data_IF_148002838748
#
_entry.id   IF_148002838748
#
_cell.length_a   1.000
_cell.length_b   1.000
_cell.length_c   1.000
_cell.angle_alpha   90.00
_cell.angle_beta   90.00
_cell.angle_gamma   90.00
#
_symmetry.space_group_name_H-M   'P 1'
#
loop_
_entity.id
_entity.type
_entity.pdbx_description
1 polymer ?
#
# COMPACT_ATOMS: atom_id res chain seq x y z
N UNK A 1 4.71 -8.52 -5.17
CA UNK A 1 3.85 -9.44 -5.58
C UNK A 1 5.06 -10.75 -6.15
N UNK A 2 6.08 -10.84 -6.78
CA UNK A 2 6.85 -12.43 -6.64
C UNK A 2 6.39 -13.38 -5.46
N UNK A 3 6.61 -12.81 -3.91
CA UNK A 3 6.53 -13.41 -3.08
C UNK A 3 4.81 -13.83 -2.94
N UNK A 4 3.72 -13.09 -3.36
CA UNK A 4 2.37 -13.37 -3.07
C UNK A 4 1.91 -14.53 -3.94
N UNK A 5 2.44 -14.62 -5.27
CA UNK A 5 2.27 -15.61 -6.34
C UNK A 5 2.89 -17.11 -5.51
N UNK A 6 4.29 -16.61 -4.87
CA UNK A 6 4.95 -18.12 -4.64
C UNK A 6 4.31 -18.78 -4.16
N UNK A 7 3.55 -17.89 -2.28
CA UNK A 7 3.20 -18.18 -1.18
C UNK A 7 1.19 -18.45 -1.85
N UNK A 8 0.65 -17.92 -2.33
CA UNK A 8 -0.96 -17.82 -2.97
C UNK A 8 -1.29 -18.22 -4.37
N UNK A 9 -0.38 -19.46 -5.11
CA UNK A 9 -0.31 -19.32 -6.45
C UNK A 9 -2.36 -19.29 -6.91
N UNK A 10 -3.33 -19.59 -5.81
CA UNK A 10 -4.26 -19.54 -6.15
C UNK A 10 -5.13 -18.02 -6.36
N UNK A 11 -4.27 -17.31 -6.11
CA UNK A 11 -4.97 -15.77 -6.37
C UNK A 11 -4.34 -15.21 -7.68
N UNK A 12 -5.00 -15.12 -8.54
CA UNK A 12 -5.18 -14.60 -9.69
C UNK A 12 -5.31 -13.02 -9.23
N UNK A 13 -4.10 -12.13 -10.54
CA UNK A 13 -4.13 -10.81 -10.06
C UNK A 13 -4.28 -10.06 -11.37
N UNK A 14 -4.46 -8.89 -11.30
CA UNK A 14 -4.04 -8.05 -12.92
C UNK A 14 -3.43 -7.07 -12.46
N UNK A 15 -2.49 -6.41 -13.08
CA UNK A 15 -1.50 -5.56 -12.85
C UNK A 15 -2.02 -4.42 -14.19
N UNK A 16 -2.35 -3.11 -13.35
CA UNK A 16 -2.52 -2.13 -14.26
C UNK A 16 -1.53 -1.05 -14.18
N UNK A 17 -1.15 -0.05 -15.42
CA UNK A 17 -0.50 1.30 -14.91
C UNK A 17 -1.29 2.59 -15.19
N UNK A 18 -1.29 3.76 -14.95
CA UNK A 18 -2.21 4.89 -15.18
C UNK A 18 -1.68 5.19 -16.49
N UNK A 19 -2.53 5.40 -17.27
CA UNK A 19 -2.55 6.56 -18.70
C UNK A 19 -2.18 7.87 -18.20
N UNK A 20 -2.25 8.70 -16.71
CA UNK A 20 -2.00 9.88 -16.60
C UNK A 20 -0.63 10.50 -16.18
N UNK A 21 0.05 11.04 -17.60
CA UNK A 21 1.82 11.34 -17.21
C UNK A 21 1.99 11.96 -16.11
N UNK A 22 1.32 12.85 -15.81
CA UNK A 22 1.47 13.59 -14.25
C UNK A 22 1.94 12.67 -13.03
N UNK A 23 1.47 11.38 -12.87
CA UNK A 23 1.59 10.34 -11.98
C UNK A 23 3.08 9.89 -11.60
N UNK A 24 3.30 10.51 -10.72
CA UNK A 24 4.67 9.96 -10.17
C UNK A 24 5.17 9.38 -8.92
N UNK A 25 3.81 9.15 -8.26
CA UNK A 25 4.08 8.44 -6.82
C UNK A 25 4.34 7.04 -7.06
N UNK A 26 4.90 6.54 -5.63
CA UNK A 26 4.60 5.64 -5.11
C UNK A 26 3.48 4.71 -4.67
N UNK A 27 2.49 5.58 -5.16
CA UNK A 27 1.16 5.18 -4.77
C UNK A 27 0.31 4.52 -5.59
N UNK A 28 -0.59 3.60 -4.69
CA UNK A 28 -1.28 2.51 -5.35
C UNK A 28 -2.90 2.33 -5.35
N UNK A 29 -3.22 1.50 -6.08
CA UNK A 29 -4.84 1.23 -5.70
C UNK A 29 -4.59 -0.60 -5.54
N UNK A 30 -5.35 -0.86 -4.43
CA UNK A 30 -5.33 -2.27 -4.34
C UNK A 30 -6.74 -2.87 -5.05
N UNK A 31 -7.42 -3.66 -5.57
CA UNK A 31 -8.97 -3.56 -6.18
C UNK A 31 -8.99 -5.21 -5.87
N UNK A 32 -10.02 -5.21 -4.72
CA UNK A 32 -10.36 -6.95 -4.30
C UNK A 32 -11.61 -7.40 -4.61
N UNK A 33 -12.14 -8.16 -5.39
CA UNK A 33 -13.59 -8.71 -5.92
C UNK A 33 -13.66 -9.52 -4.25
N UNK A 34 -15.01 -9.36 -3.68
CA UNK A 34 -15.30 -9.86 -2.69
C UNK A 34 -16.30 -11.43 -2.62
N UNK A 35 -15.90 -11.73 -1.78
CA UNK A 35 -16.86 -12.92 -2.13
C UNK A 35 -18.13 -12.97 -2.70
N UNK A 36 -19.22 -12.38 -2.45
CA UNK A 36 -20.79 -11.74 -3.18
C UNK A 36 -19.99 -11.02 -4.24
N UNK A 37 -18.77 -11.06 -5.00
CA UNK A 37 -18.47 -10.48 -6.43
C UNK A 37 -18.54 -8.72 -6.49
N UNK A 38 -19.33 -8.18 -5.28
CA UNK A 38 -18.56 -6.64 -5.28
C UNK A 38 -17.45 -6.44 -4.79
N UNK A 39 -16.56 -5.27 -5.64
CA UNK A 39 -15.22 -4.85 -5.85
C UNK A 39 -14.99 -3.78 -4.49
N UNK A 40 -14.27 -4.27 -3.97
CA UNK A 40 -13.64 -2.80 -2.78
C UNK A 40 -12.14 -2.34 -3.49
N UNK A 41 -12.08 -1.18 -3.60
CA UNK A 41 -10.92 -0.60 -3.54
C UNK A 41 -10.30 0.28 -2.62
N UNK A 42 -9.09 -0.08 -2.15
CA UNK A 42 -7.84 0.48 -1.05
C UNK A 42 -7.14 1.70 -1.99
N UNK A 43 -6.80 2.26 -1.49
CA UNK A 43 -6.00 3.42 -1.61
C UNK A 43 -4.94 3.40 -0.80
N UNK A 44 -3.79 2.89 -1.52
CA UNK A 44 -2.54 2.19 -0.44
C UNK A 44 -1.23 3.40 -0.68
N UNK A 45 -1.07 4.38 0.16
CA UNK A 45 0.32 5.10 0.74
C UNK A 45 1.46 4.38 0.26
N UNK A 46 2.63 4.17 -0.02
CA UNK A 46 3.57 3.25 0.14
C UNK A 46 4.59 4.04 1.17
N UNK A 47 5.14 3.02 2.32
CA UNK A 47 5.95 3.84 3.44
C UNK A 47 7.29 2.60 3.74
N UNK A 48 8.75 3.15 3.54
CA UNK A 48 9.82 1.83 3.58
C UNK A 48 9.94 2.05 5.00
N UNK A 49 10.48 0.88 5.76
CA UNK A 49 10.94 1.38 7.63
C UNK A 49 12.55 1.22 7.05
N UNK A 50 12.87 2.37 7.90
CA UNK A 50 14.60 2.82 7.91
C UNK A 50 15.23 1.65 9.17
N UNK A 51 16.26 1.68 9.55
CA UNK A 51 17.12 1.01 10.49
C UNK A 51 18.34 2.07 10.64
N UNK A 52 18.50 2.23 12.20
CA UNK A 52 19.79 3.04 12.38
C UNK A 52 20.39 2.14 12.16
N UNK A 53 21.78 1.72 11.18
CA UNK A 53 22.53 0.61 11.22
C UNK A 53 23.71 0.59 12.43
N UNK A 54 24.01 -0.11 12.97
CA UNK A 54 24.48 -0.53 14.30
C UNK A 54 25.52 -1.66 13.34
N UNK A 55 26.40 -1.61 12.34
CA UNK A 55 27.26 -2.70 11.89
C UNK A 55 27.47 -4.06 11.69
N UNK A 56 26.51 -4.34 12.68
CA UNK A 56 26.28 -6.27 12.61
C UNK A 56 25.10 -6.91 12.76
N UNK A 57 24.32 -6.11 13.14
CA UNK A 57 22.59 -6.99 13.61
C UNK A 57 22.19 -5.44 13.26
N UNK A 58 20.58 -5.81 12.73
CA UNK A 58 19.37 -5.10 12.33
C UNK A 58 18.27 -5.62 13.42
N UNK A 59 18.18 -4.82 14.55
CA UNK A 59 16.72 -4.61 14.86
C UNK A 59 15.64 -4.31 14.29
N UNK A 60 15.10 -4.94 13.77
CA UNK A 60 13.49 -4.28 13.21
C UNK A 60 12.38 -3.31 13.86
N UNK A 61 12.56 -3.97 15.44
CA UNK A 61 11.71 -3.25 16.52
C UNK A 61 12.18 -1.55 16.17
N UNK A 62 13.33 -1.66 16.10
CA UNK A 62 13.69 -0.05 16.15
C UNK A 62 14.03 0.71 14.72
N UNK A 63 13.33 0.26 14.05
CA UNK A 63 12.81 0.85 12.77
C UNK A 63 12.04 1.61 12.27
N UNK A 64 12.57 2.83 11.94
CA UNK A 64 11.36 3.82 11.76
C UNK A 64 10.92 4.16 10.43
N UNK A 65 9.66 4.89 10.12
CA UNK A 65 9.31 5.48 8.72
C UNK A 65 9.16 6.79 8.64
N UNK A 66 10.99 7.48 8.65
CA UNK A 66 10.70 8.78 8.44
C UNK A 66 9.64 9.80 7.12
N UNK A 67 9.48 9.08 6.07
CA UNK A 67 8.71 9.56 4.89
C UNK A 67 6.93 9.46 5.67
N UNK A 68 6.91 9.32 6.94
CA UNK A 68 5.69 9.47 7.36
C UNK A 68 5.60 11.20 7.03
N UNK A 69 6.18 11.56 7.58
CA UNK A 69 6.48 12.95 7.53
C UNK A 69 6.54 13.59 6.50
N UNK A 70 5.82 13.57 5.03
CA UNK A 70 6.18 14.22 3.73
C UNK A 70 4.67 15.39 3.33
N UNK A 71 5.93 16.71 2.93
CA UNK A 71 5.08 17.46 2.20
C UNK A 71 5.35 17.51 0.84
N UNK A 72 3.83 17.33 -0.02
CA UNK A 72 3.92 17.26 -1.31
C UNK A 72 3.83 18.78 -2.02
N UNK A 73 4.49 18.99 -3.63
CA UNK A 73 4.43 20.42 -3.60
C UNK A 73 5.16 21.44 -3.09
N UNK A 74 6.02 22.45 -3.95
CA UNK A 74 6.77 23.00 -3.90
C UNK A 74 6.63 24.12 -2.64
N UNK A 75 5.66 24.22 -2.31
CA UNK A 75 5.05 25.33 -1.40
C UNK A 75 4.63 24.46 0.44
N UNK A 76 4.72 23.23 0.38
CA UNK A 76 4.56 22.60 1.67
C UNK A 76 2.88 22.98 2.26
N UNK A 77 2.11 22.80 1.06
CA UNK A 77 0.60 23.16 2.04
C UNK A 77 -0.09 21.79 2.00
N UNK A 78 0.33 20.77 1.49
CA UNK A 78 -0.75 19.78 1.30
C UNK A 78 0.15 18.65 2.09
N UNK A 79 -0.43 17.75 3.25
CA UNK A 79 0.59 17.33 3.50
C UNK A 79 -0.24 15.43 3.28
N UNK A 80 0.32 14.67 2.83
CA UNK A 80 0.51 13.57 2.44
C UNK A 80 -0.90 12.67 2.60
N UNK A 81 -0.99 12.27 3.99
CA UNK A 81 -2.02 11.99 5.04
C UNK A 81 -3.63 12.55 4.21
N UNK A 82 -3.61 13.67 4.62
CA UNK A 82 -5.06 14.56 4.33
C UNK A 82 -5.10 14.53 2.88
N UNK A 83 -4.09 14.21 1.83
CA UNK A 83 -4.30 14.13 0.23
C UNK A 83 -4.99 12.68 0.23
N UNK A 84 -4.78 11.72 0.56
CA UNK A 84 -4.85 10.37 0.83
C UNK A 84 -6.40 10.55 0.78
N UNK A 85 -6.84 10.45 2.39
CA UNK A 85 -7.88 10.60 2.50
C UNK A 85 -9.04 11.49 1.82
N UNK A 86 -8.57 12.66 1.40
CA UNK A 86 -9.31 13.79 0.78
C UNK A 86 -9.42 13.09 -1.34
N UNK A 87 -8.76 11.93 -1.54
CA UNK A 87 -8.53 11.23 -2.84
C UNK A 87 -9.83 10.40 -2.55
N UNK A 88 -9.27 9.37 -1.63
CA UNK A 88 -10.48 7.68 -1.13
C UNK A 88 -11.83 8.18 -1.09
N UNK A 89 -11.91 9.49 0.23
CA UNK A 89 -13.17 9.31 0.99
C UNK A 89 -14.42 9.81 -0.36
N UNK A 90 -13.95 10.69 -1.09
CA UNK A 90 -15.55 10.70 -2.24
C UNK A 90 -15.63 9.80 -3.15
N UNK A 91 -14.77 9.01 -3.57
CA UNK A 91 -14.56 7.48 -3.96
C UNK A 91 -14.96 6.14 -3.45
N UNK A 92 -15.40 6.45 -2.18
CA UNK A 92 -15.79 5.82 -1.14
C UNK A 92 -14.29 4.18 -1.10
N UNK A 93 -13.37 4.50 -0.90
CA UNK A 93 -12.25 3.63 -1.09
C UNK A 93 -11.44 3.73 0.00
N UNK A 94 -10.99 2.67 0.68
CA UNK A 94 -10.41 2.76 1.76
C UNK A 94 -8.95 2.94 2.04
N UNK A 95 -8.82 4.39 2.84
CA UNK A 95 -7.41 4.78 2.88
C UNK A 95 -6.39 4.08 3.69
N UNK A 96 -5.40 3.45 3.25
CA UNK A 96 -4.72 2.56 3.90
C UNK A 96 -2.85 3.00 3.55
N UNK A 97 -2.30 2.81 4.25
CA UNK A 97 -0.76 2.82 4.11
C UNK A 97 -0.08 1.44 4.07
N UNK A 98 0.71 1.46 3.30
CA UNK A 98 1.38 -0.01 2.86
C UNK A 98 3.03 0.17 3.56
N UNK A 99 2.95 -0.63 4.48
CA UNK A 99 4.16 -0.98 5.35
C UNK A 99 5.40 -1.60 3.88
N UNK A 100 6.25 -1.45 4.05
CA UNK A 100 7.54 -2.24 3.59
C UNK A 100 8.08 -2.45 4.44
N UNK A 101 8.33 -3.87 5.40
CA UNK A 101 9.05 -3.94 6.62
C UNK A 101 10.06 -4.69 6.02
N UNK A 102 10.78 -4.62 5.16
CA UNK A 102 12.02 -5.75 4.67
C UNK A 102 13.41 -5.34 5.21
N UNK A 103 14.44 -6.25 5.64
CA UNK A 103 15.76 -5.79 5.99
C UNK A 103 16.77 -6.44 5.35
N UNK A 104 17.43 -6.40 4.40
CA UNK A 104 18.44 -6.57 4.06
C UNK A 104 19.50 -7.43 4.70
N UNK A 105 19.74 -8.69 4.86
CA UNK A 105 20.71 -9.27 5.37
C UNK A 105 20.41 -10.29 6.65
N UNK A 106 19.92 -11.07 7.01
CA UNK A 106 19.33 -12.48 7.78
C UNK A 106 19.91 -12.86 8.90
N UNK A 107 20.16 -12.03 10.05
CA UNK A 107 20.41 -12.32 11.63
C UNK A 107 18.76 -11.78 12.04
N UNK A 108 17.60 -11.41 11.87
CA UNK A 108 16.37 -11.15 12.45
C UNK A 108 16.15 -11.80 13.86
N UNK A 109 16.34 -11.00 14.68
CA UNK A 109 16.52 -11.34 16.35
C UNK A 109 15.46 -12.73 16.51
N UNK A 110 14.90 -13.70 16.90
CA UNK A 110 14.07 -14.67 17.47
C UNK A 110 13.39 -13.69 18.31
N UNK A 111 11.81 -13.74 17.84
CA UNK A 111 10.86 -13.12 18.75
C UNK A 111 9.46 -12.46 17.94
N UNK A 112 10.19 -11.91 16.62
CA UNK A 112 8.89 -11.37 16.27
C UNK A 112 8.28 -12.16 14.70
N UNK A 113 6.98 -11.97 15.04
CA UNK A 113 6.38 -13.19 13.88
C UNK A 113 6.93 -12.81 11.89
N UNK A 114 7.23 -14.21 11.59
CA UNK A 114 7.83 -13.60 10.36
C UNK A 114 6.62 -13.08 9.45
N UNK A 115 5.19 -13.03 9.77
CA UNK A 115 4.09 -12.58 8.23
C UNK A 115 4.16 -10.68 8.51
N UNK A 116 4.87 -10.53 9.98
CA UNK A 116 5.24 -8.83 9.86
C UNK A 116 6.21 -8.69 9.22
N UNK A 117 7.51 -9.03 8.16
CA UNK A 117 8.04 -8.97 7.34
C UNK A 117 7.27 -9.20 6.16
N UNK A 118 7.98 -8.04 5.12
CA UNK A 118 7.38 -8.08 3.57
C UNK A 118 6.54 -6.72 4.06
N UNK A 119 5.03 -6.86 3.65
CA UNK A 119 4.38 -5.51 3.52
C UNK A 119 2.72 -6.00 4.66
N UNK A 120 2.83 -5.27 5.47
CA UNK A 120 1.66 -4.65 6.70
C UNK A 120 0.88 -3.41 5.83
N UNK A 121 -0.53 -3.17 6.33
CA UNK A 121 -1.18 -2.36 6.26
C UNK A 121 -1.56 -1.91 7.45
N UNK A 122 -2.06 -0.43 7.18
CA UNK A 122 -2.89 0.13 8.56
C UNK A 122 -3.65 1.26 7.88
N UNK A 123 -4.64 1.49 8.36
CA UNK A 123 -5.58 2.63 8.17
C UNK A 123 -4.71 4.03 8.21
N UNK A 124 -5.36 4.93 7.04
CA UNK A 124 -4.90 5.93 7.06
C UNK A 124 -5.73 7.03 8.14
N UNK A 125 -6.26 6.62 8.41
CA UNK A 125 -7.47 6.92 9.62
C UNK A 125 -6.90 6.85 11.15
N UNK A 126 -6.26 5.64 11.49
CA UNK A 126 -5.26 5.03 12.48
C UNK A 126 -4.22 6.40 12.90
N UNK A 127 -3.55 6.12 11.66
CA UNK A 127 -1.97 7.20 11.90
C UNK A 127 -2.53 8.96 12.20
N UNK A 128 -3.52 9.12 11.50
CA UNK A 128 -3.97 10.91 11.59
C UNK A 128 -4.36 11.08 13.26
N UNK A 129 -4.78 9.86 13.52
CA UNK A 129 -5.74 10.16 14.98
C UNK A 129 -4.28 9.71 16.47
N UNK A 130 -3.54 8.73 15.32
CA UNK A 130 -2.74 8.65 16.93
C UNK A 130 -1.09 9.16 16.59
N UNK A 131 -0.77 9.43 15.70
CA UNK A 131 0.39 9.84 15.37
C UNK A 131 0.30 11.26 14.33
N UNK A 132 -0.65 12.23 14.56
CA UNK A 132 -0.97 13.29 13.61
C UNK A 132 0.09 14.64 14.81
N UNK A 133 0.28 15.59 14.08
CA UNK A 133 0.79 16.30 14.07
C UNK A 133 -0.13 17.46 14.46
N UNK A 134 0.48 18.33 15.10
CA UNK A 134 -0.40 20.12 14.98
C UNK A 134 -0.22 20.70 13.84
N UNK A 135 0.61 20.42 13.07
CA UNK A 135 0.48 20.90 11.21
C UNK A 135 -0.14 19.73 10.58
N UNK A 136 -1.08 18.93 11.02
CA UNK A 136 -1.58 18.07 10.20
C UNK A 136 -0.98 16.80 10.20
N UNK A 137 0.79 17.33 9.91
CA UNK A 137 1.57 15.63 9.37
C UNK A 137 1.75 14.47 10.33
N UNK A 138 2.04 13.39 9.99
CA UNK A 138 2.10 12.32 10.75
C UNK A 138 3.84 12.27 11.29
N UNK A 139 3.67 12.17 12.63
CA UNK A 139 4.88 12.24 13.10
C UNK A 139 6.19 11.34 12.43
N UNK A 140 7.30 12.04 12.12
CA UNK A 140 8.09 11.37 11.77
C UNK A 140 9.07 9.75 12.98
N UNK A 141 8.92 9.83 13.88
CA UNK A 141 8.90 9.33 14.61
C UNK A 141 8.23 8.02 15.12
N UNK A 142 7.44 7.57 14.30
CA UNK A 142 6.28 6.73 13.90
C UNK A 142 7.74 5.13 13.90
N UNK A 143 7.78 4.36 14.75
CA UNK A 143 8.22 3.06 14.80
C UNK A 143 7.70 1.77 14.98
N UNK A 144 8.26 1.06 13.82
CA UNK A 144 7.57 0.17 14.02
C UNK A 144 6.75 -0.83 15.00
N UNK A 145 7.50 -0.71 16.31
CA UNK A 145 6.63 -1.03 17.63
C UNK A 145 5.55 -0.23 17.56
N UNK A 146 5.34 1.14 16.91
CA UNK A 146 4.18 1.76 17.24
C UNK A 146 3.25 1.00 16.48
N UNK A 147 3.09 0.02 15.32
CA UNK A 147 2.23 0.02 14.49
C UNK A 147 2.22 -1.59 14.65
N UNK A 148 3.46 -2.66 15.26
CA UNK A 148 3.13 -3.52 14.69
C UNK A 148 3.56 -4.58 16.01
N UNK A 149 2.27 -6.01 16.41
CA UNK A 149 1.92 -6.48 15.57
C UNK A 149 0.41 -6.01 15.15
N UNK A 150 -0.33 -4.61 16.06
CA UNK A 150 -1.49 -4.03 15.53
C UNK A 150 -1.09 -2.81 16.05
N UNK A 151 -1.86 -2.02 15.44
CA UNK A 151 -2.70 -2.52 14.40
C UNK A 151 -2.80 -2.81 13.14
N UNK A 152 -1.39 -2.63 12.80
CA UNK A 152 -1.03 -2.85 11.54
C UNK A 152 -0.77 -4.66 11.16
N UNK A 153 -1.72 -4.95 10.43
CA UNK A 153 -1.39 -6.20 9.91
C UNK A 153 -0.86 -6.73 8.63
N UNK A 154 -0.68 -7.72 8.32
CA UNK A 154 -0.19 -8.32 6.92
C UNK A 154 -0.91 -8.10 6.46
N UNK A 155 -0.24 -7.77 4.69
CA UNK A 155 -1.42 -6.67 3.98
C UNK A 155 -2.45 -8.32 3.31
N UNK A 156 -1.59 -9.56 3.48
CA UNK A 156 -2.48 -10.60 2.66
C UNK A 156 -4.04 -10.72 2.98
N UNK A 157 -3.75 -10.68 4.17
CA UNK A 157 -5.06 -10.65 4.99
C UNK A 157 -6.69 -9.85 4.56
N UNK A 158 -6.23 -8.57 3.90
CA UNK A 158 -6.82 -7.97 3.12
C UNK A 158 -7.67 -9.11 2.16
N UNK A 159 -6.77 -9.71 1.45
CA UNK A 159 -7.47 -10.83 0.19
C UNK A 159 -7.75 -11.96 0.74
N UNK A 160 -7.24 -12.58 1.93
CA UNK A 160 -7.92 -13.86 2.54
C UNK A 160 -8.34 -13.99 3.92
N UNK A 161 -8.83 -12.94 4.24
CA UNK A 161 -9.74 -12.71 5.65
C UNK A 161 -10.88 -11.70 5.50
N UNK A 162 -10.89 -10.81 4.74
CA UNK A 162 -11.34 -9.68 4.74
C UNK A 162 -12.27 -9.65 3.94
N UNK A 163 -12.14 -10.64 2.72
CA UNK A 163 -12.95 -10.98 1.54
C UNK A 163 -14.55 -11.59 1.67
N UNK A 164 -14.64 -11.72 2.64
CA UNK A 164 -15.57 -12.87 3.04
C UNK A 164 -15.98 -12.20 4.09
N UNK A 165 -15.84 -10.57 4.58
CA UNK A 165 -16.92 -10.17 5.31
C UNK A 165 -17.63 -9.31 4.84
N UNK A 166 -18.97 -8.76 5.12
CA UNK A 166 -20.12 -7.89 5.14
C UNK A 166 -19.21 -6.48 5.25
N UNK A 167 -19.55 -5.71 4.72
CA UNK A 167 -19.58 -4.03 4.41
C UNK A 167 -19.19 -3.79 6.26
N UNK A 168 -20.34 -3.78 6.80
CA UNK A 168 -20.59 -3.31 8.45
C UNK A 168 -19.28 -4.51 9.37
N UNK A 169 -19.17 -5.31 9.04
CA UNK A 169 -17.96 -6.40 9.64
C UNK A 169 -16.39 -5.86 9.58
N UNK A 170 -16.72 -5.38 7.98
CA UNK A 170 -14.81 -5.15 7.07
C UNK A 170 -15.33 -3.46 7.83
N UNK A 171 -15.77 -2.95 8.30
CA UNK A 171 -15.60 -1.34 8.10
C UNK A 171 -15.15 -1.14 9.99
N UNK A 172 -16.17 -2.82 10.76
CA UNK A 172 -15.53 -2.82 12.12
C UNK A 172 -14.32 -2.94 12.06
N UNK A 173 -13.92 -4.17 11.60
CA UNK A 173 -12.76 -4.61 11.83
C UNK A 173 -11.20 -3.99 11.24
N UNK A 174 -11.61 -2.78 10.75
CA UNK A 174 -10.95 -1.89 9.76
C UNK A 174 -10.77 -0.59 10.90
N UNK A 175 -11.82 -0.90 11.48
CA UNK A 175 -11.73 0.75 12.89
C UNK A 175 -12.32 2.02 12.34
N UNK A 176 -13.22 1.68 11.26
CA UNK A 176 -13.72 2.73 10.22
C UNK A 176 -14.96 2.73 10.66
N UNK A 177 -15.60 2.70 11.38
CA UNK A 177 -17.44 2.34 11.57
C UNK A 177 -18.18 3.82 11.06
N UNK A 178 -19.39 3.79 10.19
CA UNK A 178 -19.54 4.64 9.41
C UNK A 178 -18.62 5.40 8.40
N UNK A 179 -17.53 4.91 7.87
CA UNK A 179 -16.65 5.05 6.45
C UNK A 179 -17.74 5.01 5.27
N UNK A 180 -17.58 5.78 4.26
CA UNK A 180 -18.48 6.02 3.27
C UNK A 180 -17.60 4.98 2.37
N UNK A 181 -18.08 3.81 2.64
CA UNK A 181 -17.32 2.41 1.61
C UNK A 181 -18.27 2.85 0.23
N UNK A 182 -18.10 2.29 -0.57
CA UNK A 182 -18.47 2.24 -2.12
C UNK A 182 -18.74 0.88 -2.75
N UNK A 183 -18.97 -0.38 -2.63
CA UNK A 183 -19.01 -1.26 -3.19
C UNK A 183 -19.21 -1.25 -4.81
N UNK A 184 -18.44 -1.82 -5.29
CA UNK A 184 -18.57 -1.47 -7.29
C UNK A 184 -18.49 -2.83 -7.73
N UNK A 185 -19.40 -2.43 -9.14
CA UNK A 185 -18.87 -4.03 -9.92
C UNK A 185 -17.97 -4.03 -10.71
N UNK A 186 -17.36 -5.36 -10.45
CA UNK A 186 -15.62 -5.50 -10.94
C UNK A 186 -15.62 -4.97 -12.25
N UNK A 187 -16.77 -4.94 -13.06
CA UNK A 187 -16.37 -4.04 -14.89
C UNK A 187 -16.35 -2.92 -14.61
N UNK A 188 -16.24 -2.00 -13.69
CA UNK A 188 -15.69 -0.58 -13.49
C UNK A 188 -14.22 -0.42 -13.37
N UNK A 189 -13.84 -1.28 -12.83
CA UNK A 189 -12.16 -1.50 -12.91
C UNK A 189 -11.76 -1.80 -14.08
N UNK A 190 -12.64 -2.70 -15.05
CA UNK A 190 -11.85 -3.27 -16.17
C UNK A 190 -11.98 -2.34 -17.18
N UNK A 191 -12.97 -1.62 -17.39
CA UNK A 191 -13.37 -0.90 -18.05
C UNK A 191 -13.05 0.51 -18.19
N UNK A 192 -11.97 0.83 -17.13
CA UNK A 192 -11.60 2.19 -16.68
C UNK A 192 -10.35 2.96 -17.74
N UNK A 193 -10.36 3.73 -19.09
CA UNK A 193 -9.76 3.63 -20.31
C UNK A 193 -8.64 4.48 -19.08
N UNK A 194 -8.36 5.31 -18.47
CA UNK A 194 -7.50 6.14 -17.10
C UNK A 194 -6.68 4.41 -16.90
N UNK A 195 -6.37 3.25 -16.86
CA UNK A 195 -5.95 1.99 -16.53
C UNK A 195 -5.65 1.12 -18.17
N UNK A 196 -4.31 0.93 -18.15
CA UNK A 196 -3.93 0.11 -19.17
C UNK A 196 -3.13 -1.20 -18.48
N UNK A 197 -3.57 -2.91 -18.98
CA UNK A 197 -2.98 -3.79 -18.60
C UNK A 197 -1.21 -3.95 -18.85
N UNK A 198 -1.11 -4.39 -17.52
CA UNK A 198 0.54 -4.84 -17.90
C UNK A 198 0.76 -6.29 -18.49
N UNK A 199 1.41 -6.53 -19.12
CA UNK A 199 1.64 -8.09 -19.27
C UNK A 199 2.93 -8.26 -18.15
N UNK A 200 2.14 -8.62 -17.18
CA UNK A 200 3.57 -9.63 -15.97
C UNK A 200 4.42 -10.75 -16.18
N UNK A 201 3.83 -11.69 -17.42
CA UNK A 201 4.27 -12.89 -17.95
C UNK A 201 5.74 -12.84 -18.75
N UNK A 202 6.41 -11.82 -19.17
CA UNK A 202 7.30 -11.96 -19.32
C UNK A 202 8.70 -11.24 -18.88
N UNK A 203 8.74 -11.12 -17.38
CA UNK A 203 9.27 -10.63 -16.59
C UNK A 203 10.22 -11.97 -15.83
N UNK A 204 11.17 -11.93 -16.82
CA UNK A 204 12.32 -13.74 -15.90
C UNK A 204 12.31 -13.13 -14.62
N UNK A 205 12.97 -13.68 -13.50
CA UNK A 205 13.17 -13.26 -12.34
C UNK A 205 14.75 -12.34 -12.10
N UNK A 206 15.32 -12.54 -13.23
CA UNK A 206 16.42 -11.55 -13.48
C UNK A 206 16.74 -10.25 -13.77
N UNK A 207 15.35 -9.58 -14.28
CA UNK A 207 15.56 -8.46 -15.42
C UNK A 207 15.61 -7.32 -14.56
N UNK A 208 15.19 -7.04 -13.58
CA UNK A 208 14.99 -6.24 -12.65
C UNK A 208 16.65 -5.90 -12.10
N UNK A 209 17.28 -5.47 -13.76
CA UNK A 209 18.96 -4.94 -13.43
C UNK A 209 18.30 -3.54 -12.00
N UNK A 210 19.34 -3.74 -11.29
CA UNK A 210 19.96 -2.34 -10.47
C UNK A 210 19.45 -0.81 -10.97
N UNK A 211 19.86 -0.85 -11.93
CA UNK A 211 19.89 0.10 -13.05
C UNK A 211 18.32 1.08 -13.29
N UNK A 212 17.08 -0.49 -13.50
CA UNK A 212 16.16 0.37 -13.48
C UNK A 212 15.28 0.65 -12.31
N UNK A 213 15.53 0.47 -11.14
CA UNK A 213 15.29 0.75 -9.83
C UNK A 213 15.89 1.98 -9.89
N UNK A 214 17.46 2.44 -9.75
CA UNK A 214 18.11 3.74 -9.67
C UNK A 214 17.69 4.47 -10.53
N UNK A 215 16.88 4.12 -11.75
CA UNK A 215 16.29 4.85 -13.21
C UNK A 215 14.71 5.32 -12.13
N UNK A 216 14.22 4.60 -11.53
CA UNK A 216 12.99 4.47 -10.75
C UNK A 216 12.87 5.72 -10.05
N UNK A 217 14.54 5.19 -9.14
CA UNK A 217 14.23 6.03 -7.67
C UNK A 217 14.31 7.71 -8.52
N UNK A 218 15.45 7.60 -9.85
CA UNK A 218 16.08 8.97 -10.71
C UNK A 218 14.98 9.79 -10.86
N UNK A 219 13.50 8.92 -11.50
CA UNK A 219 12.23 9.48 -12.18
C UNK A 219 11.59 10.23 -10.70
N UNK A 220 11.45 9.26 -9.69
CA UNK A 220 10.72 10.17 -8.84
C UNK A 220 11.45 11.61 -8.06
N UNK A 221 12.80 11.74 -8.41
CA UNK A 221 13.57 13.23 -8.04
C UNK A 221 13.18 14.02 -8.80
N UNK A 222 12.16 14.20 -9.69
CA UNK A 222 11.99 14.83 -10.97
C UNK A 222 10.85 15.72 -11.03
N UNK A 223 10.36 15.49 -9.53
CA UNK A 223 9.02 16.14 -9.32
C UNK A 223 7.98 15.53 -9.56
N UNK A 224 6.63 15.78 -8.65
CA UNK A 224 5.76 15.40 -8.23
C UNK A 224 5.29 16.80 -8.52
N UNK A 225 4.30 17.38 -9.78
CA UNK A 225 4.30 18.97 -9.65
C UNK A 225 2.65 18.85 -10.08
N UNK A 226 1.86 17.18 -9.61
CA UNK A 226 0.61 17.22 -9.46
C UNK A 226 -0.06 18.11 -8.17
N UNK A 227 -1.08 18.69 -8.23
CA UNK A 227 -1.89 18.32 -6.70
C UNK A 227 -2.41 17.11 -6.44
N UNK A 228 -2.81 16.01 -5.36
CA UNK A 228 -3.13 15.63 -5.25
C UNK A 228 -2.30 13.84 -4.87
N UNK A 229 -3.22 13.12 -4.39
CA UNK A 229 -3.11 11.68 -4.16
C UNK A 229 -3.16 10.96 -5.75
N UNK A 230 -2.42 9.76 -6.22
CA UNK A 230 -2.32 9.89 -7.86
C UNK A 230 -1.48 8.94 -7.75
N UNK A 231 -2.67 7.05 -7.91
CA UNK A 231 -1.93 6.21 -8.02
C UNK A 231 -1.85 6.07 -9.53
N UNK A 232 -0.21 5.32 -9.37
CA UNK A 232 0.65 4.71 -10.69
C UNK A 232 0.14 3.29 -10.99
N UNK A 233 -0.32 2.76 -10.04
CA UNK A 233 -0.26 0.86 -10.13
C UNK A 233 -1.44 0.90 -9.24
N UNK A 234 -2.34 -0.20 -10.08
CA UNK A 234 -3.93 -0.72 -9.73
C UNK A 234 -3.66 -1.98 -9.75
N UNK A 235 -3.89 -2.89 -8.87
CA UNK A 235 -3.48 -4.59 -8.23
C UNK A 235 -5.61 -5.11 -8.30
N UNK A 236 -5.79 -5.53 -9.60
CA UNK A 236 -7.02 -5.88 -9.34
C UNK A 236 -6.63 -7.75 -8.91
N UNK A 237 -7.15 -8.18 -7.43
CA UNK A 237 -7.51 -9.39 -7.33
C UNK A 237 -8.37 -9.90 -7.43
N UNK A 238 -8.95 -11.65 -7.87
CA UNK A 238 -10.15 -12.21 -8.36
C UNK A 238 -10.14 -13.34 -7.66
N UNK A 239 -10.99 -13.88 -6.88
CA UNK A 239 -11.39 -14.94 -6.08
C UNK A 239 -11.00 -16.14 -7.23
N UNK A 240 -10.26 -17.28 -7.01
CA UNK A 240 -10.62 -18.62 -7.70
C UNK A 240 -10.72 -18.95 -9.02
N UNK A 241 -9.52 -18.21 -9.77
CA UNK A 241 -9.02 -18.15 -11.45
C UNK A 241 -8.06 -19.12 -11.36
N UNK A 242 -8.32 -20.18 -12.13
CA UNK A 242 -7.26 -21.22 -12.85
C UNK A 242 -6.60 -19.94 -13.62
N UNK A 243 -5.33 -20.08 -13.55
CA UNK A 243 -4.43 -19.24 -13.97
C UNK A 243 -4.78 -19.76 -15.36
N UNK A 244 -5.21 -19.17 -16.24
CA UNK A 244 -4.69 -18.95 -18.11
C UNK A 244 -3.69 -18.33 -18.44
#
# INVERSE_FOLDING_TARGET
MRLLKSHFPHLGFTLFESTMEDTHGDDLELCIIQDDGQLITYALQAKIIYHQSTRTRIKISNGKYPQMRHYVGAIRRENQVQLLLDYARPLGYVPMYLLYNYVFRPKIKRGIPNDLFGCTVVTAQYLKDNHGLADGNLSPKVQFTDLHPSPAFPWHELICKLRSLDQADLLSELDLVGYPLVLRDPNDALDNREWVEVDVSSDTPDGVTQKAFESLIKAEQRGANGRGFRPRFRLLFRPGGDLR
#
